data_IF_323370634910
#
_entry.id   IF_323370634910
#
_cell.length_a   1.000
_cell.length_b   1.000
_cell.length_c   1.000
_cell.angle_alpha   90.00
_cell.angle_beta   90.00
_cell.angle_gamma   90.00
#
_symmetry.space_group_name_H-M   'P 1'
#
loop_
_entity.id
_entity.type
_entity.pdbx_description
1 polymer ?
#
# COMPACT_ATOMS: atom_id res chain seq x y z
N UNK A 1 -3.07 -4.96 -3.35
CA UNK A 1 -3.53 -6.32 -2.90
C UNK A 1 -3.44 -7.35 -1.59
N UNK A 2 -3.40 -7.89 -0.91
CA UNK A 2 -3.06 -8.99 -0.20
C UNK A 2 -2.01 -9.57 -0.38
N UNK A 3 -0.61 -9.75 0.94
CA UNK A 3 0.22 -10.44 0.65
C UNK A 3 0.04 -12.41 0.02
N UNK A 4 -0.52 -12.65 0.96
CA UNK A 4 -1.52 -13.67 0.61
C UNK A 4 -1.41 -13.82 -1.20
N UNK A 5 -1.94 -12.62 -2.14
CA UNK A 5 -2.30 -12.90 -3.57
C UNK A 5 -0.99 -12.48 -3.88
N UNK A 6 -0.40 -11.96 -3.28
CA UNK A 6 1.04 -11.53 -4.16
C UNK A 6 2.01 -12.37 -4.20
N UNK A 7 2.54 -13.31 -3.02
CA UNK A 7 3.42 -13.98 -2.48
C UNK A 7 3.06 -15.44 -4.01
N UNK A 8 2.22 -15.73 -4.45
CA UNK A 8 1.77 -16.73 -5.84
C UNK A 8 2.20 -16.34 -7.07
N UNK A 9 2.48 -14.95 -7.04
CA UNK A 9 3.07 -14.28 -8.06
C UNK A 9 4.30 -13.73 -8.40
N UNK A 10 4.56 -12.97 -7.03
CA UNK A 10 5.98 -12.83 -6.78
C UNK A 10 7.06 -13.76 -6.97
N UNK A 11 6.74 -14.76 -5.99
CA UNK A 11 8.01 -16.21 -5.43
C UNK A 11 7.30 -17.34 -6.47
N UNK A 12 6.44 -17.15 -7.72
CA UNK A 12 5.83 -18.44 -8.29
C UNK A 12 7.64 -19.22 -8.73
N UNK A 13 8.34 -18.32 -9.09
CA UNK A 13 9.78 -19.70 -9.69
C UNK A 13 10.18 -20.43 -8.16
N UNK A 14 10.49 -19.57 -7.00
CA UNK A 14 11.06 -20.23 -6.08
C UNK A 14 9.90 -21.34 -5.58
N UNK A 15 8.57 -21.22 -5.66
CA UNK A 15 7.55 -22.04 -5.33
C UNK A 15 7.73 -23.24 -5.77
N UNK A 16 7.48 -23.16 -7.35
CA UNK A 16 7.74 -24.20 -8.20
C UNK A 16 9.47 -25.07 -8.34
N UNK A 17 10.42 -24.22 -7.89
CA UNK A 17 11.79 -24.92 -7.80
C UNK A 17 11.45 -25.64 -6.48
N UNK A 18 11.11 -25.76 -5.57
CA UNK A 18 10.64 -26.18 -4.28
C UNK A 18 9.74 -27.20 -4.73
N UNK A 19 8.53 -27.16 -5.35
CA UNK A 19 8.32 -27.89 -5.73
C UNK A 19 8.92 -29.59 -6.60
N UNK A 20 9.46 -29.06 -7.26
CA UNK A 20 10.46 -29.75 -8.06
C UNK A 20 11.55 -30.79 -7.03
N UNK A 21 12.14 -29.78 -6.33
CA UNK A 21 13.04 -30.12 -5.26
C UNK A 21 11.90 -31.42 -3.75
N UNK A 22 11.01 -31.62 -4.24
CA UNK A 22 9.73 -32.34 -2.75
C UNK A 22 10.21 -31.23 -1.71
N UNK A 23 10.24 -30.26 -1.69
CA UNK A 23 10.19 -29.34 -0.60
C UNK A 23 8.60 -29.61 0.08
N UNK A 24 7.89 -28.82 1.04
CA UNK A 24 6.90 -28.27 1.68
C UNK A 24 6.79 -26.97 1.14
N UNK A 25 6.25 -26.77 0.11
CA UNK A 25 5.25 -25.85 -0.45
C UNK A 25 4.76 -24.86 0.43
N UNK A 26 3.78 -25.74 1.23
CA UNK A 26 2.63 -24.88 2.04
C UNK A 26 3.29 -24.20 2.93
N UNK A 27 4.33 -24.82 3.53
CA UNK A 27 5.12 -24.29 4.82
C UNK A 27 6.43 -23.10 3.73
N UNK A 28 6.75 -23.27 3.24
CA UNK A 28 7.55 -22.25 2.52
C UNK A 28 6.62 -21.14 1.87
N UNK A 29 5.26 -21.28 1.66
CA UNK A 29 4.49 -20.01 0.75
C UNK A 29 3.69 -19.23 2.11
N UNK A 30 4.03 -19.97 3.07
CA UNK A 30 3.38 -19.44 4.62
C UNK A 30 4.45 -18.55 5.62
N UNK A 31 5.56 -19.11 5.11
CA UNK A 31 6.59 -18.25 5.59
C UNK A 31 7.33 -17.16 4.91
N UNK A 32 6.97 -17.25 3.32
CA UNK A 32 7.13 -16.14 2.62
C UNK A 32 6.02 -15.30 2.54
N UNK A 33 4.98 -15.82 3.07
CA UNK A 33 3.79 -14.40 3.25
C UNK A 33 3.56 -13.65 4.35
N UNK A 34 4.40 -14.30 5.09
CA UNK A 34 5.01 -13.20 6.60
C UNK A 34 6.08 -12.59 6.40
N UNK A 35 6.66 -12.89 5.84
CA UNK A 35 7.91 -11.93 5.19
C UNK A 35 7.59 -10.96 4.74
N UNK A 36 6.60 -11.47 3.50
CA UNK A 36 6.15 -10.20 2.33
C UNK A 36 4.89 -8.92 3.70
N UNK A 37 4.31 -9.31 4.52
CA UNK A 37 3.35 -8.81 5.28
C UNK A 37 4.66 -8.09 6.38
N UNK A 38 5.34 -8.85 7.10
CA UNK A 38 6.62 -7.65 7.43
C UNK A 38 7.06 -6.68 7.08
N UNK A 39 7.61 -6.74 6.21
CA UNK A 39 8.49 -6.22 5.11
C UNK A 39 7.93 -4.93 3.77
N UNK A 40 6.71 -5.39 3.68
CA UNK A 40 5.78 -4.38 2.87
C UNK A 40 4.64 -3.90 2.96
N UNK A 41 3.76 -4.67 4.08
CA UNK A 41 2.45 -4.48 4.95
C UNK A 41 2.29 -3.34 5.42
N UNK A 42 3.31 -2.75 5.72
CA UNK A 42 3.67 -1.42 6.66
C UNK A 42 3.30 0.26 5.94
N UNK A 43 3.39 1.14 6.43
CA UNK A 43 2.40 2.00 6.63
C UNK A 43 4.12 2.91 5.84
N UNK A 44 5.19 2.29 6.35
CA UNK A 44 6.24 2.73 5.95
C UNK A 44 6.87 3.02 4.89
N UNK A 45 6.93 2.17 3.55
CA UNK A 45 7.30 1.90 2.65
C UNK A 45 6.12 2.91 1.47
N UNK A 46 5.06 3.55 2.31
CA UNK A 46 4.31 4.59 1.03
C UNK A 46 5.54 5.75 1.99
N UNK A 47 5.28 6.08 2.82
CA UNK A 47 6.09 7.23 3.60
C UNK A 47 7.18 7.38 3.34
N UNK A 48 8.36 6.68 2.97
CA UNK A 48 9.55 6.76 2.09
C UNK A 48 9.21 7.65 0.89
N UNK A 49 8.54 7.48 0.53
CA UNK A 49 8.28 7.46 -1.38
C UNK A 49 7.62 9.36 -1.14
N UNK A 50 6.90 9.65 0.17
CA UNK A 50 6.34 10.41 0.18
C UNK A 50 4.78 10.26 -0.39
N UNK A 51 4.19 9.24 -0.80
CA UNK A 51 2.91 9.27 -1.27
C UNK A 51 1.91 9.34 0.45
N UNK A 52 2.34 9.18 1.66
CA UNK A 52 2.10 9.60 2.64
C UNK A 52 2.22 11.07 3.46
N UNK A 53 2.08 11.99 3.85
CA UNK A 53 2.87 13.08 4.63
C UNK A 53 3.57 12.20 6.18
N UNK A 54 2.45 11.94 6.72
CA UNK A 54 3.10 11.28 7.78
C UNK A 54 2.50 9.73 8.24
N UNK A 55 3.39 8.91 9.28
CA UNK A 55 2.61 7.73 9.83
C UNK A 55 2.21 8.21 11.27
N UNK A 56 1.34 8.48 11.97
CA UNK A 56 0.81 8.99 13.40
C UNK A 56 0.33 8.15 14.14
N UNK A 57 0.21 8.16 15.41
CA UNK A 57 -0.57 7.99 16.40
C UNK A 57 -1.95 7.87 16.76
N UNK A 58 -3.02 6.70 16.09
CA UNK A 58 -4.49 6.92 15.88
C UNK A 58 -5.31 7.98 17.33
N UNK A 59 -4.46 8.59 17.98
CA UNK A 59 -5.20 9.50 18.59
C UNK A 59 -4.63 10.75 18.80
N UNK A 60 -3.91 10.80 17.67
CA UNK A 60 -3.18 11.91 17.21
C UNK A 60 -3.73 12.72 15.99
N UNK A 61 -5.10 12.01 14.91
CA UNK A 61 -5.36 12.07 13.99
C UNK A 61 -6.34 13.06 14.11
N UNK A 62 -6.94 13.48 14.94
CA UNK A 62 -7.91 15.10 15.22
C UNK A 62 -7.58 16.32 14.92
N UNK A 63 -5.96 16.10 15.79
CA UNK A 63 -5.01 17.30 15.49
C UNK A 63 -4.36 17.72 14.51
N UNK A 64 -4.15 16.61 13.83
CA UNK A 64 -3.69 16.58 12.49
C UNK A 64 -4.35 17.11 11.27
N UNK A 65 -5.80 16.67 11.15
CA UNK A 65 -6.85 16.96 10.86
C UNK A 65 -7.32 18.35 10.77
N UNK A 66 -7.33 19.16 12.35
CA UNK A 66 -7.58 20.35 12.38
C UNK A 66 -6.65 21.36 12.00
N UNK A 67 -5.27 20.80 11.99
CA UNK A 67 -3.84 21.35 11.23
C UNK A 67 -4.32 21.39 9.77
N UNK A 68 -4.35 20.40 9.13
CA UNK A 68 -4.44 20.51 7.50
C UNK A 68 -5.43 21.13 7.24
N UNK A 69 -6.72 21.04 7.79
CA UNK A 69 -7.83 21.84 7.08
C UNK A 69 -7.62 23.63 7.54
N UNK A 70 -6.73 23.79 8.10
CA UNK A 70 -6.43 25.62 8.75
C UNK A 70 -5.57 26.19 7.36
N UNK A 71 -4.40 25.12 7.56
CA UNK A 71 -3.63 25.15 6.16
C UNK A 71 -4.42 25.19 4.93
N UNK A 72 -5.06 24.34 4.64
CA UNK A 72 -5.93 24.59 3.23
C UNK A 72 -7.19 25.28 3.03
N UNK A 73 -7.32 25.87 4.38
CA UNK A 73 -8.59 27.18 3.96
C UNK A 73 -8.85 27.96 2.79
N UNK A 74 -7.36 28.10 2.21
CA UNK A 74 -7.32 29.54 1.53
C UNK A 74 -6.66 28.61 0.10
N UNK A 75 -7.04 27.09 -0.01
CA UNK A 75 -6.22 26.48 -1.38
C UNK A 75 -6.61 26.45 -2.32
N UNK A 76 -6.77 27.00 -3.82
CA UNK A 76 -7.14 26.94 -4.67
C UNK A 76 -6.84 26.55 -5.86
N UNK A 77 -7.41 25.73 -6.45
CA UNK A 77 -7.07 24.66 -7.60
C UNK A 77 -7.92 25.29 -8.86
N UNK A 78 -6.98 25.37 -10.20
CA UNK A 78 -7.49 25.59 -11.51
C UNK A 78 -7.47 24.39 -11.82
N UNK A 79 -8.80 23.89 -12.95
CA UNK A 79 -8.66 23.29 -14.19
C UNK A 79 -8.83 23.48 -15.36
N UNK A 80 -8.61 23.05 -16.33
CA UNK A 80 -8.46 23.49 -17.48
C UNK A 80 -10.24 23.75 -18.23
N UNK A 81 -10.69 24.58 -19.06
CA UNK A 81 -12.02 24.96 -19.60
C UNK A 81 -12.61 23.96 -20.25
N UNK A 82 -13.85 23.85 -19.45
CA UNK A 82 -14.56 22.95 -20.20
C UNK A 82 -16.03 22.83 -19.86
N UNK A 83 -17.10 22.76 -21.13
CA UNK A 83 -18.70 22.57 -19.99
C UNK A 83 -18.84 21.43 -19.17
N UNK A 84 -18.37 20.26 -18.63
CA UNK A 84 -18.22 19.62 -18.06
C UNK A 84 -17.49 18.41 -18.06
N UNK A 85 -17.34 17.69 -17.22
CA UNK A 85 -16.30 16.16 -17.60
C UNK A 85 -17.65 15.12 -17.69
N UNK A 86 -16.48 14.21 -18.48
CA UNK A 86 -16.97 13.08 -18.82
C UNK A 86 -16.78 11.81 -18.28
N UNK A 87 -17.74 11.33 -17.19
CA UNK A 87 -17.03 10.46 -16.15
C UNK A 87 -17.64 8.81 -16.89
N UNK A 88 -16.94 7.99 -16.58
CA UNK A 88 -17.61 6.86 -17.27
C UNK A 88 -18.95 6.80 -16.49
N UNK A 89 -19.72 6.52 -17.27
CA UNK A 89 -20.96 5.81 -16.99
C UNK A 89 -21.40 4.58 -16.91
#
# INVERSE_FOLDING_TARGET
MGASGAVGFVYRQQLAEAAANGEDIDKLRLRLQQEYEDTLVNPYVAAERGYVDAVIPPSHTRGYIGTALRLLERKIAQLPPKKHGNVPL
#
